data_IF_074019948575
#
_entry.id   IF_074019948575
#
_cell.length_a   1.000
_cell.length_b   1.000
_cell.length_c   1.000
_cell.angle_alpha   90.00
_cell.angle_beta   90.00
_cell.angle_gamma   90.00
#
_symmetry.space_group_name_H-M   'P 1'
#
loop_
_entity.id
_entity.type
_entity.pdbx_description
1 polymer ?
#
# COMPACT_ATOMS: atom_id res chain seq x y z
N UNK A 1 8.77 -13.96 45.55
CA UNK A 1 8.75 -12.49 44.16
C UNK A 1 7.44 -12.73 43.78
N UNK A 2 6.61 -12.07 43.94
CA UNK A 2 4.65 -11.94 43.88
C UNK A 2 4.40 -12.05 42.09
N UNK A 3 3.75 -12.92 41.66
CA UNK A 3 3.52 -12.58 40.38
C UNK A 3 2.90 -11.45 39.91
N UNK A 4 2.77 -10.42 40.75
CA UNK A 4 2.45 -9.14 40.57
C UNK A 4 3.28 -8.32 40.00
N UNK A 5 4.52 -8.47 40.67
CA UNK A 5 5.39 -7.93 40.28
C UNK A 5 6.03 -7.88 39.28
N UNK A 6 6.08 -8.96 38.75
CA UNK A 6 6.43 -8.91 37.35
C UNK A 6 5.63 -8.64 36.28
N UNK A 7 3.95 -8.10 36.40
CA UNK A 7 3.71 -7.41 35.09
C UNK A 7 3.75 -5.95 35.35
N UNK A 8 4.07 -5.26 36.21
CA UNK A 8 3.75 -3.60 36.33
C UNK A 8 5.64 -3.10 36.04
N UNK A 9 6.49 -4.39 35.44
CA UNK A 9 7.65 -3.60 35.00
C UNK A 9 7.89 -4.26 33.58
N UNK A 10 6.83 -4.87 32.55
CA UNK A 10 7.25 -4.81 31.38
C UNK A 10 6.72 -3.65 30.70
N UNK A 11 7.54 -3.19 29.98
CA UNK A 11 7.29 -1.77 28.42
C UNK A 11 6.36 -2.74 27.74
N UNK A 12 4.95 -2.39 27.67
CA UNK A 12 4.18 -2.96 26.78
C UNK A 12 4.47 -2.58 25.12
N UNK A 13 4.87 -3.41 24.13
CA UNK A 13 5.40 -2.91 22.86
C UNK A 13 4.29 -3.13 21.81
N UNK A 14 3.52 -1.66 21.10
CA UNK A 14 2.43 -2.10 20.36
C UNK A 14 3.05 -1.86 18.66
N UNK A 15 2.28 -3.04 17.77
CA UNK A 15 2.37 -2.56 16.72
C UNK A 15 1.68 -2.55 15.46
N UNK A 16 1.56 -2.12 14.18
CA UNK A 16 0.59 -2.34 13.29
C UNK A 16 1.19 -2.98 12.33
N UNK A 17 1.10 -4.29 11.69
CA UNK A 17 1.50 -4.94 10.19
C UNK A 17 0.21 -4.74 8.90
N UNK A 18 1.15 -4.05 8.17
CA UNK A 18 0.35 -4.38 6.25
C UNK A 18 0.70 -4.64 5.54
N UNK A 19 -0.15 -6.07 5.15
CA UNK A 19 0.42 -7.05 3.87
C UNK A 19 -0.01 -5.59 2.86
N UNK A 20 1.03 -5.26 2.16
CA UNK A 20 1.34 -4.09 0.86
C UNK A 20 1.09 -4.59 -0.33
N UNK A 21 0.50 -4.19 -1.19
CA UNK A 21 0.25 -4.52 -2.68
C UNK A 21 -0.75 -6.13 -2.76
N UNK A 22 -1.24 -6.67 -1.86
CA UNK A 22 -1.93 -7.63 -1.27
C UNK A 22 -3.13 -7.86 -2.68
N UNK A 23 -4.08 -6.50 -2.56
CA UNK A 23 -4.79 -7.01 -3.38
C UNK A 23 -4.86 -6.48 -4.96
N UNK A 24 -3.88 -5.33 -5.05
CA UNK A 24 -3.82 -5.01 -6.48
C UNK A 24 -3.10 -6.73 -7.58
N UNK A 25 -1.72 -6.83 -6.35
CA UNK A 25 -1.03 -8.45 -6.74
C UNK A 25 -1.95 -9.57 -7.03
N UNK A 26 -3.16 -9.95 -6.15
CA UNK A 26 -3.64 -10.67 -6.44
C UNK A 26 -4.94 -10.61 -7.87
N UNK A 27 -5.60 -9.44 -8.28
CA UNK A 27 -6.25 -9.18 -8.79
C UNK A 27 -6.79 -10.27 -9.71
N UNK A 28 -5.57 -10.67 -10.73
CA UNK A 28 -6.10 -10.75 -12.01
C UNK A 28 -6.09 -12.71 -11.65
N UNK A 29 -6.08 -13.12 -10.49
CA UNK A 29 -6.32 -14.56 -9.93
C UNK A 29 -7.67 -15.06 -9.88
N UNK A 30 -8.17 -15.59 -9.48
CA UNK A 30 -8.90 -16.83 -9.60
C UNK A 30 -9.59 -16.94 -7.77
N UNK A 31 -10.46 -17.14 -7.69
CA UNK A 31 -10.93 -16.98 -6.29
C UNK A 31 -9.79 -18.04 -5.24
N UNK A 32 -9.76 -19.38 -5.51
CA UNK A 32 -9.20 -20.04 -4.99
C UNK A 32 -7.57 -19.93 -4.84
N UNK A 33 -6.78 -19.41 -5.58
CA UNK A 33 -5.73 -18.99 -6.15
C UNK A 33 -5.18 -17.57 -4.97
N UNK A 34 -6.42 -16.56 -4.97
CA UNK A 34 -5.99 -15.97 -3.72
C UNK A 34 -6.23 -16.35 -2.63
N UNK A 35 -7.34 -17.29 -2.26
CA UNK A 35 -6.98 -18.16 -0.88
C UNK A 35 -6.32 -18.66 -0.63
N UNK A 36 -5.16 -19.50 -1.61
CA UNK A 36 -4.28 -20.17 -1.19
C UNK A 36 -2.78 -19.13 -1.01
N UNK A 37 -2.96 -18.00 -1.78
CA UNK A 37 -1.79 -16.89 -1.83
C UNK A 37 -1.95 -16.53 -0.34
N UNK A 38 -3.19 -16.12 0.06
CA UNK A 38 -3.36 -15.65 1.61
C UNK A 38 -3.06 -16.31 2.96
N UNK A 39 -3.68 -17.33 2.63
CA UNK A 39 -3.45 -18.68 3.65
C UNK A 39 -1.82 -18.38 3.67
N UNK A 40 -1.19 -18.53 2.67
CA UNK A 40 0.58 -18.96 2.92
C UNK A 40 0.99 -17.56 3.46
N UNK A 41 0.58 -16.48 3.29
CA UNK A 41 1.14 -14.96 3.76
C UNK A 41 0.79 -15.02 5.42
N UNK A 42 -0.55 -15.74 5.84
CA UNK A 42 -0.93 -15.37 7.48
C UNK A 42 -0.65 -16.60 8.01
N UNK A 43 -0.07 -17.62 7.22
CA UNK A 43 0.53 -18.77 7.46
C UNK A 43 2.34 -18.36 8.30
N UNK A 44 2.54 -17.42 7.20
CA UNK A 44 4.05 -16.82 7.68
C UNK A 44 4.38 -16.34 9.04
N UNK A 45 2.94 -15.47 8.55
CA UNK A 45 3.05 -14.32 9.96
C UNK A 45 2.78 -15.08 11.31
N UNK A 46 1.51 -15.47 11.33
CA UNK A 46 1.64 -16.60 12.43
C UNK A 46 2.86 -16.96 12.77
N UNK A 47 3.54 -17.82 11.85
CA UNK A 47 4.26 -18.93 12.65
C UNK A 47 5.54 -17.88 13.22
N UNK A 48 5.89 -16.86 12.39
CA UNK A 48 6.86 -15.69 12.97
C UNK A 48 6.78 -15.24 14.20
N UNK A 49 5.36 -14.87 14.21
CA UNK A 49 4.77 -14.66 15.66
C UNK A 49 4.92 -15.71 16.46
N UNK A 50 4.57 -16.87 16.68
CA UNK A 50 4.69 -18.03 17.45
C UNK A 50 6.36 -17.84 17.99
N UNK A 51 6.54 -17.92 16.74
CA UNK A 51 8.45 -18.42 17.59
C UNK A 51 9.32 -16.92 17.75
N UNK A 52 8.85 -16.13 17.78
CA UNK A 52 9.59 -14.58 18.24
C UNK A 52 8.64 -14.18 19.55
N UNK A 53 7.42 -15.11 19.82
CA UNK A 53 6.61 -14.58 21.38
C UNK A 53 6.02 -13.66 20.86
N UNK A 54 5.64 -12.98 20.00
CA UNK A 54 4.92 -11.89 19.17
C UNK A 54 3.11 -12.38 19.20
N UNK A 55 2.46 -11.44 19.77
CA UNK A 55 0.77 -12.19 19.77
C UNK A 55 0.44 -10.65 18.72
N UNK A 56 -0.29 -11.37 17.26
CA UNK A 56 -0.68 -10.96 16.11
C UNK A 56 -1.97 -11.34 15.77
N UNK A 57 -3.03 -10.47 16.00
CA UNK A 57 -4.69 -10.43 15.66
C UNK A 57 -4.76 -9.86 14.41
N UNK A 58 -5.66 -10.07 13.21
CA UNK A 58 -5.97 -9.58 12.29
C UNK A 58 -7.26 -8.75 12.67
N UNK A 59 -7.18 -6.87 12.11
CA UNK A 59 -8.12 -6.01 12.27
C UNK A 59 -8.81 -6.32 10.85
N UNK A 60 -8.27 -6.48 9.68
CA UNK A 60 -8.77 -6.16 8.34
C UNK A 60 -8.16 -7.64 7.51
N UNK A 61 -8.48 -7.96 6.06
CA UNK A 61 -7.60 -8.68 5.08
C UNK A 61 -6.04 -8.03 5.32
N UNK A 62 -5.88 -6.93 4.94
CA UNK A 62 -4.61 -6.68 4.91
C UNK A 62 -3.93 -6.09 6.19
N UNK A 63 -4.41 -5.92 7.49
CA UNK A 63 -3.99 -5.09 8.74
C UNK A 63 -3.71 -6.04 9.94
N UNK A 64 -3.09 -6.11 10.72
CA UNK A 64 -2.69 -6.65 11.94
C UNK A 64 -2.38 -6.23 12.57
N UNK A 65 -2.85 -6.18 14.67
CA UNK A 65 -2.43 -5.72 15.48
C UNK A 65 -0.99 -6.79 15.68
N UNK A 66 -0.06 -6.10 16.09
CA UNK A 66 0.36 -6.71 17.16
C UNK A 66 1.50 -6.55 19.00
N UNK A 67 1.11 -7.09 18.94
CA UNK A 67 1.40 -6.94 20.82
C UNK A 67 2.38 -7.66 20.94
N UNK A 68 4.16 -7.54 22.37
CA UNK A 68 4.96 -8.10 22.67
C UNK A 68 5.69 -7.23 23.91
N UNK A 69 6.56 -7.62 24.33
CA UNK A 69 7.03 -7.32 25.16
C UNK A 69 8.60 -6.42 24.99
N UNK A 70 8.98 -5.59 25.54
CA UNK A 70 10.83 -4.94 25.09
C UNK A 70 11.37 -6.24 25.43
N UNK A 71 11.79 -7.14 25.53
CA UNK A 71 12.67 -8.64 25.62
C UNK A 71 12.41 -9.26 24.06
N UNK A 72 11.17 -9.31 23.95
CA UNK A 72 11.11 -9.75 22.27
C UNK A 72 11.37 -8.60 21.32
N UNK A 73 10.81 -7.59 21.48
CA UNK A 73 11.64 -6.61 20.30
C UNK A 73 12.53 -6.65 20.33
N UNK A 74 13.91 -6.25 21.57
CA UNK A 74 15.47 -6.03 21.80
C UNK A 74 15.28 -7.69 20.31
N UNK A 75 14.71 -9.05 20.75
CA UNK A 75 15.57 -9.87 19.82
C UNK A 75 14.90 -9.53 18.30
N UNK A 76 13.92 -8.96 18.12
CA UNK A 76 13.43 -8.85 16.57
C UNK A 76 14.24 -7.75 15.65
N UNK A 77 15.09 -6.63 17.09
CA UNK A 77 15.79 -5.93 16.24
C UNK A 77 16.95 -5.99 16.30
N UNK A 78 17.35 -7.04 16.25
CA UNK A 78 18.75 -7.91 16.46
C UNK A 78 18.59 -8.85 15.11
N UNK A 79 17.59 -9.26 14.94
CA UNK A 79 17.01 -10.21 13.85
C UNK A 79 17.14 -9.15 12.64
N UNK A 80 17.18 -8.01 12.73
CA UNK A 80 16.24 -6.81 11.34
C UNK A 80 14.90 -7.36 10.97
N UNK A 81 14.29 -8.02 11.93
CA UNK A 81 12.76 -8.60 11.46
C UNK A 81 12.88 -9.37 9.82
N UNK A 82 13.03 -10.88 10.26
CA UNK A 82 13.25 -11.75 9.78
C UNK A 82 12.35 -11.86 8.69
N UNK A 83 11.12 -11.47 8.82
CA UNK A 83 9.24 -11.34 8.13
C UNK A 83 9.71 -10.99 7.09
N UNK A 84 10.60 -9.64 7.34
CA UNK A 84 10.43 -9.07 5.71
C UNK A 84 10.49 -10.22 4.56
N UNK A 85 12.10 -10.59 4.84
CA UNK A 85 12.58 -11.39 4.12
C UNK A 85 11.62 -12.57 3.59
N UNK A 86 11.16 -13.58 4.51
CA UNK A 86 10.60 -14.67 4.63
C UNK A 86 9.43 -14.60 3.63
N UNK A 87 8.63 -13.20 3.47
CA UNK A 87 7.34 -13.31 2.75
C UNK A 87 7.90 -12.99 1.16
N UNK A 88 9.06 -11.89 1.14
CA UNK A 88 9.57 -11.99 -0.75
C UNK A 88 10.10 -13.40 -1.12
N UNK A 89 10.67 -13.83 0.01
CA UNK A 89 10.85 -15.81 -0.27
C UNK A 89 9.61 -16.23 -0.90
N UNK A 90 8.67 -16.10 -0.34
CA UNK A 90 7.22 -17.14 -0.80
C UNK A 90 6.67 -16.47 -1.87
N UNK A 91 6.72 -15.46 -2.79
CA UNK A 91 6.60 -15.17 -3.75
C UNK A 91 7.73 -14.74 -4.53
N UNK A 92 8.85 -16.16 -5.33
CA UNK A 92 9.61 -16.07 -5.87
C UNK A 92 9.27 -15.39 -7.48
N UNK A 93 7.92 -16.02 -7.95
CA UNK A 93 7.33 -15.41 -9.19
C UNK A 93 7.10 -13.45 -9.18
N UNK A 94 7.87 -13.40 -10.35
CA UNK A 94 7.93 -11.88 -10.59
C UNK A 94 6.41 -11.10 -10.54
N UNK A 95 5.11 -12.33 -10.82
CA UNK A 95 4.02 -12.03 -10.87
C UNK A 95 3.30 -11.40 -9.38
N UNK A 96 3.70 -12.13 -8.36
CA UNK A 96 2.89 -11.25 -7.29
C UNK A 96 4.03 -10.46 -6.15
N UNK A 97 3.66 -9.41 -6.12
CA UNK A 97 4.92 -8.55 -5.35
C UNK A 97 4.05 -8.73 -3.99
N UNK A 98 3.91 -8.82 -2.86
CA UNK A 98 3.58 -8.62 -1.65
C UNK A 98 4.84 -8.74 -0.89
N UNK A 99 4.51 -7.55 0.19
CA UNK A 99 5.97 -6.92 1.01
C UNK A 99 5.14 -6.87 2.54
N UNK A 100 5.82 -6.32 3.02
CA UNK A 100 5.31 -6.02 5.29
C UNK A 100 5.86 -4.92 5.06
N UNK A 101 4.43 -3.77 5.96
CA UNK A 101 5.15 -2.53 6.47
C UNK A 101 4.13 -2.51 7.93
N UNK A 102 5.95 -2.53 8.80
CA UNK A 102 5.26 -2.31 10.24
C UNK A 102 5.89 -1.09 11.02
N UNK A 103 5.18 -0.93 11.66
CA UNK A 103 5.25 0.26 12.51
C UNK A 103 5.15 0.07 14.19
N UNK A 104 5.98 -0.07 14.93
CA UNK A 104 6.01 -0.33 15.91
C UNK A 104 6.38 0.63 17.20
N UNK A 105 5.47 0.61 18.32
CA UNK A 105 6.14 1.72 19.26
C UNK A 105 5.96 1.37 20.98
N UNK A 106 7.25 1.37 21.51
CA UNK A 106 7.66 1.33 22.64
C UNK A 106 7.97 2.32 23.49
N UNK A 107 6.89 2.51 24.29
CA UNK A 107 7.12 3.84 25.31
C UNK A 107 6.24 3.53 27.00
N UNK A 108 6.83 4.53 27.67
CA UNK A 108 6.01 3.85 28.83
C UNK A 108 4.90 5.54 28.57
N UNK A 109 3.78 4.70 28.14
CA UNK A 109 3.02 5.76 27.60
C UNK A 109 1.78 4.97 28.02
N UNK A 110 0.21 6.14 27.43
CA UNK A 110 -0.98 4.83 28.06
C UNK A 110 -1.05 4.30 26.56
N UNK A 111 -2.21 3.42 26.76
CA UNK A 111 -2.12 2.12 25.49
C UNK A 111 -2.62 3.23 24.67
N UNK A 112 -3.36 4.00 24.19
CA UNK A 112 -3.95 5.37 23.04
C UNK A 112 -2.85 5.78 22.75
N UNK A 113 -2.13 6.65 23.36
CA UNK A 113 -0.26 7.15 23.20
C UNK A 113 0.19 5.95 22.23
N UNK A 114 0.37 5.04 22.88
CA UNK A 114 1.42 4.17 22.51
C UNK A 114 0.74 3.66 20.78
N UNK A 115 -0.78 3.80 21.03
CA UNK A 115 -1.50 2.86 19.52
C UNK A 115 -1.49 3.83 18.50
N UNK A 116 -1.31 5.65 18.64
CA UNK A 116 -1.11 6.70 18.10
C UNK A 116 0.22 6.72 17.15
N UNK A 117 1.12 6.64 18.13
CA UNK A 117 2.51 6.39 17.90
C UNK A 117 2.56 5.30 16.95
N UNK A 118 2.41 3.90 17.18
CA UNK A 118 2.15 2.39 16.25
C UNK A 118 2.09 2.85 14.53
N UNK A 119 0.72 3.87 14.98
CA UNK A 119 0.57 3.88 13.52
C UNK A 119 1.03 5.18 12.74
N UNK A 120 1.35 6.14 13.60
CA UNK A 120 2.15 7.12 12.87
C UNK A 120 3.35 6.74 12.10
N UNK A 121 4.22 5.29 12.68
CA UNK A 121 5.26 4.65 12.53
C UNK A 121 4.98 3.82 11.17
N UNK A 122 3.55 3.12 11.51
CA UNK A 122 2.98 2.42 10.24
C UNK A 122 3.34 3.27 9.01
N UNK A 123 2.51 4.18 9.37
CA UNK A 123 2.35 5.50 7.64
C UNK A 123 3.79 6.28 7.76
N UNK A 124 4.87 6.04 8.43
CA UNK A 124 5.80 6.67 8.20
C UNK A 124 6.72 5.28 7.11
N UNK A 125 6.35 3.92 7.35
CA UNK A 125 6.92 2.98 6.76
C UNK A 125 6.10 2.88 5.22
N UNK A 126 5.10 3.24 5.34
CA UNK A 126 4.48 3.49 3.54
C UNK A 126 4.56 4.68 2.88
N UNK A 127 4.90 5.33 4.06
CA UNK A 127 5.47 6.91 2.87
C UNK A 127 6.27 6.56 2.31
N UNK A 128 7.39 6.03 2.67
CA UNK A 128 8.59 5.47 2.09
C UNK A 128 8.38 4.64 1.58
N UNK A 129 7.90 4.26 1.09
CA UNK A 129 7.49 2.69 0.18
C UNK A 129 7.19 1.81 0.04
N UNK A 130 6.77 1.61 1.79
CA UNK A 130 7.20 0.22 2.32
C UNK A 130 7.85 -0.93 2.43
N UNK A 131 7.60 -2.16 2.54
CA UNK A 131 8.85 -3.13 2.80
C UNK A 131 9.45 -2.80 3.88
N UNK A 132 9.20 -2.50 5.02
CA UNK A 132 10.23 -1.69 6.02
C UNK A 132 9.47 -1.96 7.50
N UNK A 133 10.18 -1.78 8.56
CA UNK A 133 9.57 -1.64 9.96
C UNK A 133 10.42 -0.20 10.45
N UNK A 134 9.40 0.54 10.74
CA UNK A 134 9.96 1.95 12.08
C UNK A 134 9.59 1.16 13.04
N UNK A 135 10.46 1.57 14.12
CA UNK A 135 10.35 1.44 15.22
C UNK A 135 10.52 2.78 16.02
N UNK A 136 9.73 3.34 17.00
CA UNK A 136 9.48 4.46 17.82
C UNK A 136 9.88 3.55 19.33
N UNK A 137 11.24 3.71 19.89
CA UNK A 137 11.11 3.06 21.04
C UNK A 137 11.70 4.85 22.09
N UNK A 138 10.99 5.35 22.82
CA UNK A 138 11.40 6.46 22.90
C UNK A 138 11.23 7.26 22.58
N UNK A 139 12.03 8.39 22.64
CA UNK A 139 12.53 9.41 21.51
C UNK A 139 12.80 9.21 19.91
N UNK A 140 13.46 7.70 20.07
CA UNK A 140 14.80 7.36 18.57
C UNK A 140 13.47 6.71 18.00
N UNK A 141 14.06 6.69 16.85
CA UNK A 141 12.89 6.19 15.56
C UNK A 141 14.34 5.34 15.27
N UNK A 142 13.93 3.89 14.91
CA UNK A 142 14.76 3.22 14.26
C UNK A 142 14.45 2.38 12.56
N UNK A 143 14.97 2.44 12.03
CA UNK A 143 14.34 1.90 10.51
C UNK A 143 15.30 0.62 10.18
N UNK A 144 14.33 -0.77 10.03
CA UNK A 144 14.89 -1.86 9.60
C UNK A 144 14.04 -2.27 8.07
N UNK A 145 14.86 -3.63 7.49
CA UNK A 145 14.52 -3.08 5.76
C UNK A 145 14.75 -1.92 4.45
N UNK A 146 14.34 -2.33 4.01
CA UNK A 146 14.48 -1.63 2.68
C UNK A 146 16.23 -1.59 2.33
N UNK A 147 16.64 -2.70 2.26
CA UNK A 147 17.71 -2.70 1.48
C UNK A 147 17.30 -2.69 -0.31
N UNK A 148 16.11 -3.01 -0.65
CA UNK A 148 15.71 -2.64 -1.84
C UNK A 148 16.19 -1.13 -2.09
N UNK A 149 16.22 -0.43 -3.16
CA UNK A 149 15.87 1.20 -3.59
C UNK A 149 14.02 1.29 -3.01
N UNK A 150 13.61 2.72 -2.47
CA UNK A 150 12.59 2.38 -2.50
C UNK A 150 11.76 1.79 -3.71
N UNK A 151 10.61 0.59 -3.26
CA UNK A 151 9.56 0.64 -4.20
C UNK A 151 9.15 1.61 -4.40
N UNK A 152 9.30 2.74 -4.86
CA UNK A 152 8.93 3.82 -5.32
C UNK A 152 9.77 4.00 -6.25
N UNK A 153 9.26 4.50 -7.31
CA UNK A 153 9.34 5.16 -8.30
C UNK A 153 10.04 3.71 -9.15
N UNK A 154 8.53 3.11 -9.32
CA UNK A 154 8.82 2.85 -10.98
C UNK A 154 10.06 3.66 -11.33
N UNK A 155 11.01 3.21 -11.88
CA UNK A 155 12.14 4.15 -12.10
C UNK A 155 12.09 5.05 -13.22
N UNK A 156 13.14 6.13 -12.87
CA UNK A 156 12.08 6.97 -13.80
C UNK A 156 13.04 6.33 -15.31
N UNK A 157 13.12 5.35 -15.87
CA UNK A 157 13.83 4.63 -16.44
C UNK A 157 12.36 3.84 -17.30
N UNK A 158 11.47 3.02 -15.74
CA UNK A 158 10.30 2.61 -16.40
C UNK A 158 9.27 2.81 -16.47
N UNK A 159 9.56 4.32 -16.14
CA UNK A 159 8.57 5.23 -16.34
C UNK A 159 8.19 5.78 -17.72
N UNK A 160 9.60 6.10 -18.05
CA UNK A 160 10.08 6.17 -19.37
C UNK A 160 9.54 4.88 -20.75
N UNK A 161 9.84 4.03 -20.31
CA UNK A 161 9.20 2.94 -20.97
C UNK A 161 7.89 2.66 -21.51
N UNK A 162 7.79 2.80 -20.03
CA UNK A 162 6.16 2.66 -20.00
C UNK A 162 5.04 3.19 -20.81
N UNK A 163 5.81 4.62 -20.82
CA UNK A 163 5.36 6.51 -21.92
C UNK A 163 5.49 6.14 -23.01
N UNK A 164 6.99 5.87 -23.14
CA UNK A 164 7.29 5.56 -24.89
C UNK A 164 5.90 4.76 -25.39
N UNK A 165 5.77 3.40 -24.57
CA UNK A 165 5.07 2.19 -24.88
C UNK A 165 3.97 2.78 -25.29
N UNK A 166 2.62 3.62 -24.29
CA UNK A 166 1.64 4.18 -24.41
C UNK A 166 1.79 5.24 -25.30
N UNK A 167 2.96 6.01 -25.63
CA UNK A 167 3.19 7.12 -26.88
C UNK A 167 2.81 6.24 -27.88
N UNK A 168 3.94 5.18 -28.10
CA UNK A 168 3.23 4.47 -29.77
C UNK A 168 1.97 3.69 -30.00
N UNK A 169 1.55 2.99 -28.71
CA UNK A 169 -0.10 2.88 -28.89
C UNK A 169 -0.58 4.06 -29.09
N UNK A 170 -0.75 5.34 -29.18
CA UNK A 170 -1.45 6.14 -29.15
C UNK A 170 -1.05 6.56 -30.52
N UNK A 171 -0.28 6.67 -30.91
CA UNK A 171 0.37 6.72 -32.20
C UNK A 171 0.05 6.11 -33.41
N UNK A 172 -0.05 4.83 -33.10
CA UNK A 172 -0.91 3.61 -33.66
C UNK A 172 -2.53 3.69 -34.08
N UNK A 173 -3.06 4.47 -32.79
CA UNK A 173 -4.47 4.15 -32.84
C UNK A 173 -5.24 5.51 -33.62
N UNK A 174 -6.60 4.97 -34.39
CA UNK A 174 -6.96 5.90 -34.90
C UNK A 174 -7.80 6.86 -33.88
N UNK A 175 -8.41 6.27 -32.80
CA UNK A 175 -9.21 6.78 -31.84
C UNK A 175 -8.77 6.24 -30.23
N UNK A 176 -8.73 7.11 -29.71
CA UNK A 176 -8.73 7.05 -28.05
C UNK A 176 -9.76 7.39 -27.03
N UNK A 177 -10.14 6.22 -26.50
CA UNK A 177 -11.48 6.55 -25.40
C UNK A 177 -10.47 6.20 -23.95
N UNK A 178 -11.00 7.48 -23.48
CA UNK A 178 -10.33 7.33 -22.22
C UNK A 178 -11.56 7.19 -20.77
N UNK A 179 -11.49 6.19 -19.83
CA UNK A 179 -12.07 5.77 -19.08
C UNK A 179 -11.62 5.74 -17.72
N UNK A 180 -12.46 6.29 -16.60
CA UNK A 180 -12.40 6.33 -14.92
C UNK A 180 -13.02 4.47 -14.89
N UNK A 181 -12.52 4.56 -13.67
CA UNK A 181 -13.46 3.86 -12.64
C UNK A 181 -14.94 4.16 -13.05
N UNK A 182 -15.91 3.74 -12.06
CA UNK A 182 -17.17 3.43 -12.10
C UNK A 182 -17.43 4.45 -10.97
N UNK A 183 -17.27 4.82 -9.80
CA UNK A 183 -16.97 5.77 -9.02
C UNK A 183 -16.30 7.03 -9.34
N UNK A 184 -15.95 7.75 -10.34
CA UNK A 184 -14.61 8.22 -10.64
C UNK A 184 -14.48 9.50 -9.34
N UNK A 185 -13.20 9.48 -8.07
CA UNK A 185 -12.94 10.18 -7.54
C UNK A 185 -12.09 11.74 -8.56
N UNK A 186 -11.96 12.55 -7.75
CA UNK A 186 -11.19 13.76 -8.53
C UNK A 186 -9.54 13.55 -8.66
N UNK A 187 -8.89 12.21 -8.10
CA UNK A 187 -7.53 12.11 -8.67
C UNK A 187 -7.71 11.11 -9.93
N UNK A 188 -8.65 10.09 -10.18
CA UNK A 188 -9.39 9.74 -11.15
C UNK A 188 -9.25 10.15 -12.38
N UNK A 189 -10.14 11.33 -12.16
CA UNK A 189 -10.55 12.12 -12.80
C UNK A 189 -9.54 13.15 -13.60
N UNK A 190 -8.75 13.39 -12.56
CA UNK A 190 -7.60 14.66 -12.86
C UNK A 190 -6.59 13.51 -14.20
N UNK A 191 -6.48 12.37 -13.83
CA UNK A 191 -5.73 10.97 -14.95
C UNK A 191 -6.47 10.95 -16.20
N UNK A 192 -7.72 11.21 -15.87
CA UNK A 192 -8.34 10.99 -17.12
C UNK A 192 -8.04 12.08 -18.12
N UNK A 193 -8.36 13.48 -17.43
CA UNK A 193 -8.01 14.35 -18.22
C UNK A 193 -6.81 15.11 -18.74
N UNK A 194 -5.73 13.90 -17.89
CA UNK A 194 -4.01 14.32 -18.19
C UNK A 194 -3.64 13.53 -19.80
N UNK A 195 -4.61 11.84 -19.81
CA UNK A 195 -4.00 11.22 -20.35
C UNK A 195 -4.96 11.93 -21.79
N UNK A 196 -5.98 12.14 -21.90
CA UNK A 196 -7.32 12.91 -22.94
C UNK A 196 -6.24 13.84 -23.64
N UNK A 197 -5.71 15.23 -23.04
CA UNK A 197 -4.59 16.01 -23.46
C UNK A 197 -3.27 15.32 -23.85
N UNK A 198 -2.75 14.55 -23.57
CA UNK A 198 -1.46 13.73 -24.15
C UNK A 198 -1.95 13.45 -25.51
N UNK A 199 -2.95 12.37 -25.36
CA UNK A 199 -3.89 12.23 -27.22
C UNK A 199 -3.88 13.37 -27.70
N UNK A 200 -4.28 14.66 -27.64
CA UNK A 200 -4.77 15.53 -28.51
C UNK A 200 -3.63 16.22 -28.52
N UNK A 201 -2.70 16.36 -28.05
CA UNK A 201 -1.12 17.03 -27.79
C UNK A 201 -0.48 15.86 -29.32
N UNK A 202 -0.86 14.92 -29.24
CA UNK A 202 -0.09 13.99 -30.12
C UNK A 202 -0.94 13.77 -31.58
N UNK A 203 -2.15 14.83 -31.56
CA UNK A 203 -2.27 15.03 -32.80
C UNK A 203 -3.86 13.78 -32.73
N UNK A 204 -3.96 13.24 -32.10
CA UNK A 204 -5.30 12.29 -32.07
C UNK A 204 -6.66 12.50 -31.67
N UNK A 205 -7.46 11.92 -32.46
CA UNK A 205 -9.24 11.75 -31.60
C UNK A 205 -9.16 11.06 -30.55
N UNK A 206 -8.83 11.85 -29.32
CA UNK A 206 -9.29 11.22 -28.23
C UNK A 206 -10.61 11.72 -27.54
N UNK A 207 -11.20 11.19 -27.06
CA UNK A 207 -12.63 10.87 -25.95
C UNK A 207 -12.61 10.64 -24.66
N UNK A 208 -13.24 11.44 -23.74
CA UNK A 208 -13.40 11.07 -22.55
C UNK A 208 -14.54 10.58 -22.54
N UNK A 209 -14.62 9.00 -21.89
CA UNK A 209 -16.44 8.43 -21.75
C UNK A 209 -16.49 8.38 -20.19
N UNK A 210 -17.86 8.99 -19.58
CA UNK A 210 -18.06 8.64 -18.33
C UNK A 210 -19.85 8.56 -17.77
N UNK A 211 -19.98 7.81 -17.11
CA UNK A 211 -21.42 7.99 -16.66
C UNK A 211 -21.92 8.83 -15.75
N UNK A 212 -22.67 10.40 -15.90
CA UNK A 212 -23.04 11.48 -15.26
C UNK A 212 -23.89 10.71 -14.41
N UNK A 213 -24.69 9.76 -14.00
CA UNK A 213 -24.98 9.56 -12.61
C UNK A 213 -23.81 8.78 -11.64
N UNK A 214 -22.73 8.04 -11.99
CA UNK A 214 -21.87 7.88 -10.74
C UNK A 214 -20.75 8.88 -10.61
N UNK A 215 -20.65 10.04 -10.80
CA UNK A 215 -19.88 11.16 -10.70
C UNK A 215 -19.99 11.64 -9.33
N UNK A 216 -19.00 11.35 -8.99
CA UNK A 216 -18.72 12.68 -7.13
C UNK A 216 -19.18 13.90 -7.78
N UNK A 217 -19.81 14.66 -6.93
CA UNK A 217 -20.83 16.21 -6.78
C UNK A 217 -19.44 16.85 -6.99
N UNK A 218 -18.03 16.73 -6.64
CA UNK A 218 -16.84 17.97 -6.82
C UNK A 218 -16.60 17.32 -8.33
N UNK A 219 -16.21 16.52 -8.49
CA UNK A 219 -15.38 15.62 -10.07
C UNK A 219 -16.93 17.09 -10.65
N UNK A 220 -17.80 16.80 -10.46
CA UNK A 220 -19.39 17.24 -11.30
C UNK A 220 -18.95 18.96 -11.41
N UNK A 221 -19.05 19.67 -10.66
CA UNK A 221 -18.24 21.11 -10.82
C UNK A 221 -17.04 21.07 -11.56
N UNK A 222 -15.90 20.86 -11.46
CA UNK A 222 -14.83 20.64 -12.33
C UNK A 222 -14.98 19.97 -13.84
N UNK A 223 -16.24 19.11 -13.83
CA UNK A 223 -16.07 18.82 -15.20
C UNK A 223 -17.22 19.66 -15.90
N UNK A 224 -18.18 20.02 -15.44
CA UNK A 224 -18.73 21.74 -16.03
C UNK A 224 -17.86 22.64 -16.63
N UNK A 225 -16.96 22.67 -15.66
CA UNK A 225 -15.82 23.49 -16.32
C UNK A 225 -15.07 23.85 -17.69
N UNK A 226 -14.61 22.19 -17.33
CA UNK A 226 -13.98 22.02 -18.59
C UNK A 226 -14.53 21.58 -20.05
N UNK A 227 -15.83 20.78 -19.75
CA UNK A 227 -16.96 20.60 -20.69
C UNK A 227 -17.24 21.33 -21.54
N UNK A 228 -17.21 23.02 -21.03
CA UNK A 228 -18.02 24.15 -22.01
C UNK A 228 -16.46 24.53 -22.77
N UNK A 229 -15.42 24.25 -22.64
CA UNK A 229 -14.55 24.53 -23.85
C UNK A 229 -13.69 23.48 -24.27
N UNK A 230 -14.23 21.87 -24.46
CA UNK A 230 -13.28 20.83 -24.99
C UNK A 230 -14.83 19.68 -25.52
N UNK A 231 -14.73 20.17 -27.04
CA UNK A 231 -16.10 19.55 -27.28
C UNK A 231 -15.58 17.08 -27.57
N UNK A 232 -14.64 16.92 -26.47
CA UNK A 232 -13.92 15.59 -26.71
C UNK A 232 -14.75 14.38 -25.65
N UNK A 233 -15.88 15.09 -24.91
CA UNK A 233 -16.20 14.56 -23.82
C UNK A 233 -17.66 13.74 -24.08
N UNK A 234 -17.79 12.09 -24.22
CA UNK A 234 -18.85 11.44 -24.70
C UNK A 234 -19.16 11.34 -23.43
N UNK A 235 -20.68 11.29 -23.10
CA UNK A 235 -21.87 10.78 -22.47
C UNK A 235 -22.02 9.46 -22.73
N UNK A 236 -22.16 8.50 -21.75
CA UNK A 236 -22.79 6.96 -21.99
C UNK A 236 -24.16 7.07 -21.56
N UNK A 237 -25.17 7.27 -22.45
CA UNK A 237 -26.31 7.42 -22.40
C UNK A 237 -26.80 5.71 -21.53
#
# INVERSE_FOLDING_TARGET
MCIRDRYYNRTEVLGYINIDNLEESLQEFDVQTKAEYEGKIIGAIAKWANENGVFVRALTSTRYILITDQEHLEKLIKSNFTILDDIKILFTSRVVRVTLSMGIACNDVNVNDLSDDAQTQLELALSRGGDQVVVKKNSEILFFGAKTDPIVKESKVEIRVKSEELTNLMINSSNIFVLGHKSIDADGFAATIAIYRWAKKLGKNAFIIYDPKSIDSTVEKIFRKHSATDNGMLNIK
#
